data_IF_511222123137
#
_entry.id   IF_511222123137
#
_cell.length_a   1.000
_cell.length_b   1.000
_cell.length_c   1.000
_cell.angle_alpha   90.00
_cell.angle_beta   90.00
_cell.angle_gamma   90.00
#
_symmetry.space_group_name_H-M   'P 1'
#
loop_
_entity.id
_entity.type
_entity.pdbx_description
1 polymer ?
#
# COMPACT_ATOMS: atom_id res chain seq x y z
N UNK A 1 6.14 24.88 -3.25
CA UNK A 1 5.81 23.76 -4.14
C UNK A 1 4.93 23.15 -2.89
N UNK A 2 3.38 22.58 -3.19
CA UNK A 2 2.80 21.74 -2.24
C UNK A 2 3.94 20.51 -2.46
N UNK A 3 3.78 19.59 -1.00
CA UNK A 3 4.25 18.38 -0.92
C UNK A 3 3.25 17.32 -0.77
N UNK A 4 3.48 16.41 -1.62
CA UNK A 4 2.53 15.27 -1.18
C UNK A 4 3.20 14.44 0.00
N UNK A 5 2.14 13.92 0.67
CA UNK A 5 2.76 12.92 2.26
C UNK A 5 2.25 11.93 1.75
N UNK A 6 3.02 10.40 1.90
CA UNK A 6 2.94 9.09 2.05
C UNK A 6 3.06 8.42 3.36
N UNK A 7 1.92 7.33 3.22
CA UNK A 7 2.36 6.64 4.45
C UNK A 7 2.01 5.19 3.93
N UNK A 8 2.88 4.63 3.68
CA UNK A 8 3.27 3.30 2.95
C UNK A 8 3.29 1.76 3.68
N UNK A 9 2.38 0.81 3.54
CA UNK A 9 2.04 -0.11 4.98
C UNK A 9 2.73 -1.59 3.28
N UNK A 10 3.68 -2.08 3.90
CA UNK A 10 3.98 -3.59 3.57
C UNK A 10 4.24 -4.56 4.13
N UNK A 11 4.49 -5.87 3.06
CA UNK A 11 4.23 -7.28 4.30
C UNK A 11 3.17 -7.59 4.41
N UNK A 12 2.03 -7.11 3.27
CA UNK A 12 0.56 -7.06 3.66
C UNK A 12 0.70 -8.68 2.58
N UNK A 13 -0.36 -9.53 2.81
CA UNK A 13 -1.03 -10.53 2.03
C UNK A 13 -2.31 -10.54 1.44
N UNK A 14 -3.56 -9.53 2.20
CA UNK A 14 -4.47 -9.29 2.16
C UNK A 14 -4.81 -8.17 3.06
N UNK A 15 -5.35 -7.32 2.58
CA UNK A 15 -6.13 -6.15 3.22
C UNK A 15 -7.86 -6.35 3.48
N UNK A 16 -8.47 -6.59 4.38
CA UNK A 16 -9.95 -6.54 4.42
C UNK A 16 -10.74 -4.99 5.09
N UNK A 17 -11.23 -4.49 4.22
CA UNK A 17 -12.16 -3.12 4.34
C UNK A 17 -13.38 -3.19 4.72
N UNK A 18 -13.63 -3.35 5.94
CA UNK A 18 -15.01 -3.66 6.59
C UNK A 18 -14.89 -5.32 6.93
N UNK A 19 -16.13 -6.03 6.13
CA UNK A 19 -16.46 -7.38 5.36
C UNK A 19 -15.60 -7.49 4.55
N UNK A 20 -15.13 -6.64 3.57
CA UNK A 20 -14.79 -7.28 2.00
C UNK A 20 -13.01 -7.41 1.77
N UNK A 21 -12.58 -8.46 1.83
CA UNK A 21 -11.11 -9.03 1.76
C UNK A 21 -10.57 -8.68 0.40
N UNK A 22 -9.61 -8.20 0.32
CA UNK A 22 -8.60 -7.66 -1.10
C UNK A 22 -7.03 -8.21 -0.75
N UNK A 23 -6.90 -9.17 -1.89
CA UNK A 23 -5.58 -9.52 -1.88
C UNK A 23 -4.66 -7.98 -2.36
N UNK A 24 -4.14 -7.84 -1.39
CA UNK A 24 -3.45 -6.15 -1.40
C UNK A 24 -1.56 -6.82 -0.92
N UNK A 25 -0.89 -6.72 -1.35
CA UNK A 25 0.45 -6.64 -0.98
C UNK A 25 1.19 -5.27 -0.46
N UNK A 26 0.95 -4.44 -0.91
CA UNK A 26 0.73 -2.82 -0.23
C UNK A 26 -0.48 -1.84 -0.05
N UNK A 27 -0.69 -1.22 0.93
CA UNK A 27 -1.64 -0.30 1.01
C UNK A 27 -0.88 0.97 1.38
N UNK A 28 -1.32 2.35 0.44
CA UNK A 28 -0.49 3.54 0.47
C UNK A 28 -1.06 4.30 1.48
N UNK A 29 -1.50 5.40 2.15
CA UNK A 29 -2.49 6.77 2.69
C UNK A 29 -1.52 7.69 1.78
N UNK A 30 -1.99 8.84 1.52
CA UNK A 30 -1.76 10.01 0.38
C UNK A 30 -2.55 10.94 1.45
N UNK A 31 -1.75 12.27 1.25
CA UNK A 31 -2.31 13.47 1.46
C UNK A 31 -1.42 14.39 0.21
N UNK A 32 -2.51 14.66 -0.69
CA UNK A 32 -2.73 15.36 -1.65
C UNK A 32 -3.17 16.88 -1.54
N UNK A 33 -2.39 18.09 -1.32
CA UNK A 33 -2.64 19.40 -0.74
C UNK A 33 -3.27 19.84 -1.85
N UNK A 34 -4.54 20.44 -1.77
CA UNK A 34 -5.16 20.75 -3.05
C UNK A 34 -4.80 21.64 -3.90
N UNK A 35 -4.56 21.82 -5.33
CA UNK A 35 -4.28 23.00 -5.85
C UNK A 35 -5.13 24.21 -5.42
N UNK A 36 -4.66 25.35 -5.54
CA UNK A 36 -5.51 26.35 -4.97
C UNK A 36 -6.68 26.67 -6.10
N UNK A 37 -6.60 25.67 -7.06
CA UNK A 37 -8.46 26.62 -7.76
C UNK A 37 -8.94 25.29 -7.82
N UNK A 38 -8.65 23.64 -7.36
CA UNK A 38 -9.62 22.05 -7.47
C UNK A 38 -10.29 22.15 -5.91
N UNK A 39 -11.69 21.45 -6.22
CA UNK A 39 -12.23 20.92 -5.02
C UNK A 39 -11.30 19.94 -4.39
N UNK A 40 -11.47 19.68 -2.87
CA UNK A 40 -10.91 19.18 -1.80
C UNK A 40 -11.12 17.39 -2.03
N UNK A 41 -11.66 17.46 -3.51
CA UNK A 41 -12.14 16.04 -3.46
C UNK A 41 -11.25 14.97 -3.69
N UNK A 42 -9.91 15.48 -3.67
CA UNK A 42 -8.84 14.48 -4.25
C UNK A 42 -7.69 14.15 -2.69
N UNK A 43 -7.61 15.69 -1.55
CA UNK A 43 -7.09 15.46 -0.45
C UNK A 43 -6.42 14.13 0.12
N UNK A 44 -7.77 13.38 0.90
CA UNK A 44 -6.79 11.87 1.49
C UNK A 44 -7.44 10.79 0.49
N UNK A 45 -6.34 10.10 0.58
CA UNK A 45 -6.99 8.20 -0.16
C UNK A 45 -6.16 7.26 0.48
N UNK A 46 -6.69 6.50 0.40
CA UNK A 46 -6.36 4.86 0.75
C UNK A 46 -6.34 4.30 -0.69
N UNK A 47 -5.04 3.64 -1.11
CA UNK A 47 -5.06 3.09 -2.24
C UNK A 47 -4.12 1.62 -1.91
N UNK A 48 -4.88 0.48 -2.57
CA UNK A 48 -4.36 -0.74 -2.06
C UNK A 48 -3.63 -1.29 -3.61
N UNK A 49 -2.90 -1.90 -3.64
CA UNK A 49 -1.79 -2.43 -4.72
C UNK A 49 -1.85 -4.40 -4.87
N UNK A 50 -2.34 -4.63 -6.04
CA UNK A 50 -2.09 -5.87 -6.16
C UNK A 50 -0.99 -6.84 -6.78
N UNK A 51 -0.78 -7.94 -6.84
CA UNK A 51 0.34 -8.54 -7.41
C UNK A 51 1.24 -7.42 -8.45
N UNK A 52 1.22 -6.39 -9.07
CA UNK A 52 1.87 -5.39 -9.79
C UNK A 52 1.42 -4.21 -9.59
N UNK A 53 2.14 -3.26 -9.19
CA UNK A 53 2.68 -1.62 -8.51
C UNK A 53 1.41 -0.82 -9.48
N UNK A 54 1.07 -0.92 -10.56
CA UNK A 54 0.47 -0.66 -11.48
C UNK A 54 -1.44 -1.13 -11.30
N UNK A 55 -1.29 -1.53 -10.46
CA UNK A 55 -2.74 -2.30 -10.34
C UNK A 55 -2.75 -2.24 -8.98
N UNK A 56 -3.85 -1.01 -9.11
CA UNK A 56 -5.13 -0.65 -7.90
C UNK A 56 -5.99 -1.68 -7.92
N UNK A 57 -5.96 -2.64 -6.41
CA UNK A 57 -6.95 -3.32 -6.07
C UNK A 57 -8.87 -2.48 -5.75
N UNK A 58 -7.93 -1.51 -5.07
CA UNK A 58 -9.40 -0.68 -4.37
C UNK A 58 -8.25 0.83 -4.04
N UNK A 59 -9.05 1.89 -4.23
CA UNK A 59 -8.59 3.18 -4.42
C UNK A 59 -9.61 4.07 -3.25
N UNK A 60 -9.97 4.34 -2.17
CA UNK A 60 -10.64 4.98 -1.38
C UNK A 60 -10.51 6.82 -0.70
N UNK A 61 -11.40 6.93 -0.90
CA UNK A 61 -11.29 8.81 -0.21
C UNK A 61 -11.13 8.54 0.96
N UNK A 62 -10.43 9.38 1.80
CA UNK A 62 -10.23 9.52 3.28
C UNK A 62 -10.41 10.69 3.90
N UNK A 63 -11.00 10.61 5.10
CA UNK A 63 -10.93 12.02 6.05
C UNK A 63 -9.77 12.84 6.55
N UNK A 64 -9.00 11.97 6.41
CA UNK A 64 -7.30 12.31 6.91
C UNK A 64 -6.52 11.38 6.51
N UNK A 65 -4.92 11.09 6.73
CA UNK A 65 -4.19 10.03 6.72
C UNK A 65 -3.43 9.83 8.02
N UNK A 66 -4.62 10.25 9.51
CA UNK A 66 -4.13 10.48 10.53
C UNK A 66 -4.54 8.74 11.31
N UNK A 67 -3.62 7.85 11.09
CA UNK A 67 -4.28 6.83 11.70
C UNK A 67 -3.55 6.10 13.03
N UNK A 68 -4.35 5.12 13.41
CA UNK A 68 -3.96 4.53 14.73
C UNK A 68 -3.95 2.99 14.03
N UNK A 69 -2.87 2.19 14.94
CA UNK A 69 -2.85 0.50 14.81
C UNK A 69 -2.80 -0.05 16.08
N UNK A 70 -3.87 -0.88 15.80
CA UNK A 70 -3.87 -1.60 17.06
C UNK A 70 -3.47 -3.29 16.55
N UNK A 71 -2.85 -3.57 17.30
CA UNK A 71 -2.46 -4.97 17.44
C UNK A 71 -3.59 -5.88 17.84
N UNK A 72 -4.33 -6.58 16.99
CA UNK A 72 -5.51 -8.12 16.61
C UNK A 72 -5.09 -9.36 16.93
N UNK A 73 -4.25 -10.01 18.28
CA UNK A 73 -4.37 -10.81 19.02
C UNK A 73 -5.34 -11.99 18.40
N UNK A 74 -4.86 -12.59 17.63
CA UNK A 74 -5.77 -13.71 17.26
C UNK A 74 -5.15 -15.24 18.21
N UNK A 75 -6.91 -16.08 18.87
CA UNK A 75 -6.35 -16.70 19.31
C UNK A 75 -5.67 -17.89 18.94
N UNK A 76 -4.74 -18.49 20.09
CA UNK A 76 -3.58 -19.44 20.07
C UNK A 76 -3.78 -20.29 19.08
N UNK A 77 -3.10 -20.32 17.84
CA UNK A 77 -3.10 -21.75 16.43
C UNK A 77 -2.87 -21.13 15.24
N UNK A 78 -2.82 -19.94 14.72
CA UNK A 78 -3.04 -19.00 13.44
C UNK A 78 -1.69 -18.26 13.54
N UNK A 79 -0.70 -18.00 12.29
CA UNK A 79 0.37 -17.72 12.55
C UNK A 79 0.06 -16.27 11.50
N UNK A 80 -1.27 -16.19 11.90
CA UNK A 80 -2.11 -14.71 11.11
C UNK A 80 -1.51 -13.73 12.02
N UNK A 81 -0.75 -12.81 11.70
CA UNK A 81 -1.10 -11.16 12.41
C UNK A 81 -1.93 -10.45 11.28
N UNK A 82 -3.10 -9.59 12.40
CA UNK A 82 -3.93 -8.68 12.04
C UNK A 82 -3.36 -7.16 12.77
N UNK A 83 -3.30 -6.81 11.86
CA UNK A 83 -3.03 -4.78 12.34
C UNK A 83 -4.29 -4.47 12.41
N UNK A 84 -4.99 -3.92 12.99
CA UNK A 84 -6.08 -2.77 12.87
C UNK A 84 -5.66 -1.45 12.38
N UNK A 85 -6.12 -1.11 11.23
CA UNK A 85 -5.59 0.47 10.94
C UNK A 85 -6.92 1.24 11.14
N UNK A 86 -7.22 1.79 11.79
CA UNK A 86 -8.16 2.87 12.07
C UNK A 86 -7.86 3.85 11.58
N UNK A 87 -8.76 5.14 11.01
CA UNK A 87 -8.96 6.24 10.72
C UNK A 87 -10.24 7.29 11.29
N UNK A 88 -10.45 7.86 11.56
CA UNK A 88 -11.28 8.39 12.31
C UNK A 88 -12.34 9.10 10.95
N UNK A 89 -13.22 8.49 10.95
CA UNK A 89 -14.66 9.06 10.18
C UNK A 89 -14.40 8.20 8.65
N UNK A 90 -13.62 7.07 8.90
CA UNK A 90 -13.35 6.15 7.75
C UNK A 90 -13.63 4.50 8.25
N UNK A 91 -13.56 3.78 7.28
CA UNK A 91 -13.69 2.18 7.75
C UNK A 91 -12.71 2.23 7.99
N UNK A 92 -13.11 0.69 8.87
CA UNK A 92 -11.53 0.05 9.67
C UNK A 92 -10.84 -0.78 8.60
N UNK A 93 -9.49 -0.75 8.18
CA UNK A 93 -8.60 -1.66 7.60
C UNK A 93 -7.89 -2.89 8.48
N UNK A 94 -8.83 -4.15 8.37
CA UNK A 94 -7.56 -5.02 9.19
C UNK A 94 -6.69 -5.48 7.69
N UNK A 95 -5.45 -5.34 8.33
CA UNK A 95 -3.80 -5.48 7.45
C UNK A 95 -3.81 -6.83 8.13
N UNK A 96 -3.60 -7.80 7.39
CA UNK A 96 -2.75 -9.19 7.60
C UNK A 96 -1.87 -9.46 6.77
N UNK A 97 -0.48 -9.74 6.99
CA UNK A 97 0.56 -10.52 7.13
C UNK A 97 0.21 -12.22 7.62
N UNK A 98 0.56 -12.97 6.76
CA UNK A 98 0.70 -14.20 6.80
C UNK A 98 2.00 -14.45 7.60
N UNK A 99 2.46 -15.39 8.61
CA UNK A 99 3.56 -16.12 8.83
C UNK A 99 4.68 -15.44 9.33
N UNK A 100 5.00 -15.87 10.29
CA UNK A 100 5.76 -14.81 11.48
C UNK A 100 6.94 -14.32 11.17
N UNK A 101 7.38 -14.71 10.25
CA UNK A 101 9.15 -14.29 9.36
C UNK A 101 9.05 -12.62 9.25
N UNK A 102 7.81 -11.65 8.42
CA UNK A 102 8.47 -10.60 8.96
C UNK A 102 7.17 -9.86 9.42
N UNK A 103 7.43 -9.03 10.02
CA UNK A 103 5.73 -7.67 10.47
C UNK A 103 5.56 -6.69 8.86
N UNK A 104 4.86 -6.01 9.46
CA UNK A 104 3.83 -4.73 8.53
C UNK A 104 5.08 -4.12 8.84
N UNK A 105 5.54 -3.40 7.84
CA UNK A 105 6.45 -2.61 7.76
C UNK A 105 6.01 -1.23 7.23
N UNK A 106 6.00 -0.05 7.76
CA UNK A 106 5.53 1.40 7.56
C UNK A 106 6.60 2.23 7.34
N UNK A 107 6.61 3.18 6.02
CA UNK A 107 7.27 4.29 5.58
C UNK A 107 6.69 5.33 5.28
N UNK A 108 6.90 6.40 6.12
CA UNK A 108 6.88 8.02 5.29
C UNK A 108 7.32 8.44 4.63
N UNK A 109 6.90 9.00 4.14
CA UNK A 109 7.71 10.21 2.98
C UNK A 109 7.00 11.27 1.90
N UNK A 110 8.07 12.46 1.64
CA UNK A 110 7.04 13.29 0.95
C UNK A 110 7.54 13.06 -0.57
N UNK A 111 6.84 13.95 -1.65
CA UNK A 111 7.43 14.31 -2.85
C UNK A 111 6.81 15.48 -3.34
N UNK A 112 8.13 16.36 -3.44
CA UNK A 112 7.10 17.70 -4.28
C UNK A 112 6.52 17.25 -5.26
N UNK A 113 5.44 18.21 -5.37
CA UNK A 113 3.86 17.86 -6.50
C UNK A 113 4.83 17.76 -7.69
N UNK A 114 5.24 16.53 -8.11
CA UNK A 114 5.62 16.44 -9.68
C UNK A 114 4.00 16.06 -10.44
N UNK A 115 4.51 15.67 -11.72
CA UNK A 115 3.33 15.46 -13.38
C UNK A 115 3.12 14.23 -12.73
N UNK A 116 1.42 14.06 -12.68
CA UNK A 116 1.35 12.81 -12.20
C UNK A 116 1.52 11.51 -12.70
N UNK A 117 2.18 10.88 -13.37
CA UNK A 117 3.18 10.35 -14.43
C UNK A 117 4.55 10.25 -13.44
N UNK A 118 5.51 10.87 -13.58
CA UNK A 118 6.24 10.72 -12.53
C UNK A 118 6.15 10.14 -11.11
N UNK A 119 5.14 10.55 -10.23
CA UNK A 119 4.43 9.92 -8.94
C UNK A 119 4.22 8.53 -9.11
N UNK A 120 3.08 8.05 -9.85
CA UNK A 120 2.95 6.79 -10.09
C UNK A 120 4.24 5.98 -10.15
N UNK A 121 5.13 6.41 -11.28
CA UNK A 121 6.38 5.49 -11.08
C UNK A 121 7.46 5.66 -10.17
N UNK A 122 7.35 6.72 -9.30
CA UNK A 122 8.01 7.19 -8.05
C UNK A 122 7.84 6.02 -6.97
N UNK A 123 6.30 5.93 -6.97
CA UNK A 123 5.90 4.99 -5.70
C UNK A 123 5.69 3.36 -6.17
N UNK A 124 5.54 3.41 -7.59
CA UNK A 124 5.82 2.39 -7.96
C UNK A 124 7.01 1.50 -7.78
N UNK A 125 8.26 2.18 -7.91
CA UNK A 125 9.82 2.26 -7.72
C UNK A 125 9.78 1.66 -6.26
N UNK A 126 9.06 2.34 -5.52
CA UNK A 126 9.15 2.17 -4.15
C UNK A 126 8.56 0.97 -3.54
N UNK A 127 7.44 0.70 -3.97
CA UNK A 127 6.62 -0.64 -3.80
C UNK A 127 7.10 -1.70 -4.25
N UNK A 128 7.83 -1.61 -5.53
CA UNK A 128 8.84 -2.71 -6.27
C UNK A 128 9.72 -3.04 -5.30
N UNK A 129 10.58 -2.56 -4.29
CA UNK A 129 11.41 -2.42 -3.43
C UNK A 129 11.08 -3.82 -2.42
N UNK A 130 9.85 -3.22 -2.01
CA UNK A 130 8.72 -4.80 -1.36
C UNK A 130 8.29 -5.52 -1.62
N UNK A 131 8.71 -5.79 -3.18
CA UNK A 131 7.49 -6.88 -3.98
C UNK A 131 8.02 -8.49 -3.60
N UNK A 132 7.78 -8.85 -2.32
CA UNK A 132 8.11 -9.86 -1.80
C UNK A 132 9.26 -10.75 -1.59
N UNK A 133 9.88 -10.78 0.06
CA UNK A 133 9.78 -12.28 0.20
C UNK A 133 9.67 -12.48 1.88
N UNK A 134 9.10 -13.36 2.60
CA UNK A 134 9.26 -14.72 2.23
C UNK A 134 7.66 -15.88 1.98
N UNK A 135 7.04 -15.82 0.95
CA UNK A 135 5.97 -17.41 0.77
C UNK A 135 6.06 -17.89 -0.52
N UNK A 136 6.90 -18.49 -1.04
CA UNK A 136 6.85 -19.42 -2.15
C UNK A 136 7.73 -20.61 -1.76
N UNK A 137 6.64 -21.64 -0.89
CA UNK A 137 7.28 -23.11 -1.55
C UNK A 137 7.03 -23.21 -2.81
N UNK A 138 8.57 -23.25 -3.76
CA UNK A 138 8.06 -24.15 -5.09
C UNK A 138 7.52 -23.27 -6.31
N UNK A 139 8.83 -22.56 -6.77
CA UNK A 139 8.24 -22.94 -8.25
C UNK A 139 9.98 -21.81 -8.81
N UNK A 140 10.94 -22.67 -9.03
CA UNK A 140 11.86 -21.87 -9.84
C UNK A 140 12.36 -20.58 -10.05
N UNK A 141 13.66 -20.06 -8.92
CA UNK A 141 14.34 -18.80 -9.31
C UNK A 141 14.74 -19.35 -10.92
N UNK A 142 13.94 -17.96 -12.05
CA UNK A 142 15.40 -18.03 -12.98
C UNK A 142 15.03 -16.32 -12.48
N UNK A 143 17.12 -16.26 -12.17
CA UNK A 143 17.74 -14.70 -11.84
C UNK A 143 16.99 -13.89 -12.82
N UNK A 144 16.31 -14.26 -13.80
CA UNK A 144 15.56 -13.43 -14.55
C UNK A 144 13.81 -13.05 -14.51
N UNK A 145 13.31 -13.49 -12.84
CA UNK A 145 12.28 -12.62 -12.59
C UNK A 145 12.71 -10.85 -12.04
N UNK A 146 12.45 -10.14 -12.91
CA UNK A 146 12.83 -8.73 -13.42
C UNK A 146 10.99 -8.49 -13.06
N UNK A 147 10.29 -8.97 -11.95
CA UNK A 147 9.37 -8.09 -11.69
C UNK A 147 9.19 -6.56 -11.20
N UNK A 148 10.18 -6.53 -10.30
CA UNK A 148 10.35 -5.06 -10.34
C UNK A 148 10.36 -3.89 -11.07
N UNK A 149 12.01 -4.03 -11.95
CA UNK A 149 11.66 -3.80 -13.06
C UNK A 149 10.86 -3.57 -14.34
N UNK A 150 10.19 -4.50 -14.51
CA UNK A 150 9.05 -4.77 -15.44
C UNK A 150 7.84 -3.94 -14.95
N UNK A 151 7.96 -3.92 -13.95
CA UNK A 151 6.92 -3.00 -12.80
C UNK A 151 6.72 -1.65 -13.47
N UNK A 152 8.06 -1.44 -12.91
CA UNK A 152 8.91 0.09 -12.93
C UNK A 152 8.29 0.39 -14.34
N UNK A 153 8.93 -0.05 -15.56
CA UNK A 153 8.86 -0.21 -16.82
C UNK A 153 7.45 0.11 -17.48
N UNK A 154 6.17 -0.53 -16.88
CA UNK A 154 5.08 -0.81 -16.81
C UNK A 154 4.50 0.68 -16.38
N UNK A 155 4.78 1.31 -15.43
CA UNK A 155 4.23 2.14 -14.84
C UNK A 155 4.89 3.56 -15.28
N UNK A 156 5.91 3.21 -15.88
CA UNK A 156 6.36 4.39 -16.98
C UNK A 156 5.39 4.57 -18.28
N UNK A 157 4.85 3.29 -18.48
CA UNK A 157 3.91 3.56 -20.02
C UNK A 157 2.52 4.16 -19.59
N UNK A 158 2.15 4.35 -18.72
CA UNK A 158 1.06 4.86 -18.19
C UNK A 158 0.95 6.18 -17.34
#
# INVERSE_FOLDING_TARGET
MSKITYILFTNLNYVTVNDVRTSSFALALSDHPPPLSAHEMYRYRAIGYGPVCSWHVFDFMLPSIDYALDDKVLPQGHSTYNKTLSIAGAPNFNLCTEDCERPIDIERFEFDDPPYTTFSVALAEKVAKYWRAPYMPSLLWDERAISGARNVLSARRH
#
